data_IF_984047239054
#
_entry.id   IF_984047239054
#
_cell.length_a   1.000
_cell.length_b   1.000
_cell.length_c   1.000
_cell.angle_alpha   90.00
_cell.angle_beta   90.00
_cell.angle_gamma   90.00
#
_symmetry.space_group_name_H-M   'P 1'
#
loop_
_entity.id
_entity.type
_entity.pdbx_description
1 polymer ?
#
# COMPACT_ATOMS: atom_id res chain seq x y z
N UNK A 1 -13.30 -31.15 -0.02
CA UNK A 1 -12.78 -30.30 -1.16
C UNK A 1 -12.38 -29.09 -0.69
N UNK A 2 -11.29 -28.56 -1.06
CA UNK A 2 -10.32 -27.64 -0.86
C UNK A 2 -10.64 -26.42 0.53
N UNK A 3 -9.80 -27.14 1.43
CA UNK A 3 -9.16 -26.29 2.49
C UNK A 3 -8.27 -24.99 1.83
N UNK A 4 -8.56 -24.15 1.60
CA UNK A 4 -7.84 -22.77 1.44
C UNK A 4 -6.95 -22.65 2.87
N UNK A 5 -5.49 -22.55 2.76
CA UNK A 5 -4.64 -21.74 3.43
C UNK A 5 -4.80 -20.08 3.56
N UNK A 6 -5.68 -19.92 3.89
CA UNK A 6 -5.48 -17.88 3.80
C UNK A 6 -4.25 -17.69 5.17
N UNK A 7 -3.07 -18.27 5.04
CA UNK A 7 -2.18 -18.25 6.02
C UNK A 7 -2.01 -16.50 6.10
N UNK A 8 -2.75 -16.06 6.50
CA UNK A 8 -2.67 -14.25 6.98
C UNK A 8 -2.52 -14.48 8.38
N UNK A 9 -1.05 -15.44 8.35
CA UNK A 9 0.05 -14.81 9.02
C UNK A 9 0.42 -13.60 9.53
N UNK A 10 -0.41 -12.92 10.56
CA UNK A 10 0.40 -11.52 11.02
C UNK A 10 0.05 -11.33 12.51
N UNK A 11 0.80 -12.69 13.36
CA UNK A 11 1.86 -12.00 14.07
C UNK A 11 1.04 -10.74 15.18
N UNK A 12 1.13 -11.14 16.40
CA UNK A 12 0.91 -10.74 17.33
C UNK A 12 1.80 -9.40 17.71
N UNK A 13 1.30 -8.04 17.62
CA UNK A 13 1.49 -7.27 18.99
C UNK A 13 3.29 -7.28 19.20
N UNK A 14 3.93 -6.57 18.34
CA UNK A 14 5.25 -5.59 18.72
C UNK A 14 4.96 -4.68 17.65
N UNK A 15 5.19 -3.01 18.56
CA UNK A 15 5.11 -2.10 18.31
C UNK A 15 6.01 -1.92 16.58
N UNK A 16 5.24 -2.13 15.20
CA UNK A 16 5.95 -1.77 14.40
C UNK A 16 6.61 -0.72 14.04
N UNK A 17 7.69 -0.21 13.48
CA UNK A 17 8.46 0.69 12.94
C UNK A 17 8.05 1.37 12.48
N UNK A 18 7.85 3.08 12.49
CA UNK A 18 6.69 3.82 10.91
C UNK A 18 6.77 3.64 9.82
N UNK A 19 7.85 3.07 9.21
CA UNK A 19 7.88 2.33 7.77
C UNK A 19 7.50 1.50 8.00
N UNK A 20 7.43 0.52 8.78
CA UNK A 20 7.02 -1.17 8.78
C UNK A 20 5.54 -0.65 8.29
N UNK A 21 4.53 -0.10 9.19
CA UNK A 21 3.26 0.41 9.80
C UNK A 21 3.00 1.12 7.92
N UNK A 22 3.72 2.23 7.49
CA UNK A 22 3.39 2.80 6.21
C UNK A 22 3.45 1.73 5.04
N UNK A 23 4.59 0.66 4.98
CA UNK A 23 4.86 -0.46 4.14
C UNK A 23 2.92 -1.80 4.21
N UNK A 24 3.07 -1.98 5.18
CA UNK A 24 1.60 -2.53 5.62
C UNK A 24 0.32 -1.80 5.16
N UNK A 25 0.15 -0.52 5.00
CA UNK A 25 -0.85 0.45 4.53
C UNK A 25 -0.66 0.44 3.08
N UNK A 26 0.39 1.08 2.67
CA UNK A 26 0.20 1.29 1.02
C UNK A 26 0.25 -0.14 0.24
N UNK A 27 0.80 -1.65 0.86
CA UNK A 27 0.75 -2.74 0.27
C UNK A 27 -0.97 -3.00 0.26
N UNK A 28 -1.93 -2.68 1.53
CA UNK A 28 -3.61 -2.79 1.40
C UNK A 28 -4.20 -2.14 0.39
N UNK A 29 -3.85 -0.68 0.53
CA UNK A 29 -3.97 0.28 -0.70
C UNK A 29 -4.27 0.48 -1.91
N UNK A 30 -2.77 -0.26 -2.06
CA UNK A 30 -2.26 -0.09 -3.54
C UNK A 30 -3.31 -1.55 -4.10
N UNK A 31 -3.24 -2.59 -3.39
CA UNK A 31 -3.61 -4.09 -3.87
C UNK A 31 -5.02 -3.93 -3.92
N UNK A 32 -5.76 -3.25 -2.96
CA UNK A 32 -7.24 -2.95 -3.46
C UNK A 32 -7.79 -2.01 -4.28
N UNK A 33 -6.96 -0.72 -4.03
CA UNK A 33 -7.61 0.01 -4.95
C UNK A 33 -6.77 0.64 -6.32
N UNK A 34 -5.85 -0.33 -6.67
CA UNK A 34 -5.23 -0.10 -8.16
C UNK A 34 -4.54 -1.66 -8.75
N UNK A 35 -5.05 -2.56 -7.64
CA UNK A 35 -4.11 -4.09 -8.26
C UNK A 35 -2.78 -3.98 -8.23
N UNK A 36 -1.91 -2.90 -7.56
CA UNK A 36 -0.35 -2.44 -7.46
C UNK A 36 0.17 -3.32 -6.28
N UNK A 37 1.17 -4.23 -6.11
CA UNK A 37 2.16 -4.50 -5.22
C UNK A 37 2.73 -3.23 -4.72
N UNK A 38 3.27 -3.20 -3.48
CA UNK A 38 4.01 -2.17 -3.52
C UNK A 38 5.30 -2.14 -4.07
N UNK A 39 6.47 -3.39 -4.24
CA UNK A 39 7.50 -3.68 -5.11
C UNK A 39 7.35 -2.47 -6.57
N UNK A 40 6.17 -2.44 -6.69
CA UNK A 40 6.09 -1.45 -8.28
C UNK A 40 5.80 -0.36 -7.64
N UNK A 41 6.10 0.30 -6.55
CA UNK A 41 6.13 1.51 -6.85
C UNK A 41 7.05 1.98 -5.87
N UNK A 42 7.71 3.49 -5.20
CA UNK A 42 8.75 3.81 -4.80
C UNK A 42 9.08 3.34 -3.05
N UNK A 43 7.66 3.17 -2.70
CA UNK A 43 7.43 2.84 -1.37
C UNK A 43 7.80 1.73 -0.80
N UNK A 44 8.33 0.81 -1.67
CA UNK A 44 8.92 -0.24 -1.74
C UNK A 44 10.43 -0.36 -1.20
N UNK A 45 11.17 0.79 -1.12
CA UNK A 45 12.07 1.43 -0.68
C UNK A 45 11.93 2.01 0.26
N UNK A 46 12.58 1.41 1.35
CA UNK A 46 12.46 2.38 3.08
C UNK A 46 12.59 3.56 3.18
N UNK A 47 13.86 3.69 2.39
CA UNK A 47 14.43 5.02 2.48
C UNK A 47 13.63 6.49 1.76
N UNK A 48 12.38 5.92 1.13
CA UNK A 48 11.79 6.64 0.29
C UNK A 48 10.49 6.81 1.23
N UNK A 49 10.11 6.05 2.11
CA UNK A 49 9.28 6.04 3.15
C UNK A 49 9.54 7.17 4.35
N UNK A 50 10.94 6.85 4.80
CA UNK A 50 11.44 7.16 5.95
C UNK A 50 11.50 8.88 5.74
N UNK A 51 11.96 9.65 4.19
CA UNK A 51 11.82 10.75 3.80
C UNK A 51 10.73 11.29 3.90
N UNK A 52 9.38 10.46 3.35
CA UNK A 52 7.85 11.13 3.62
C UNK A 52 7.83 11.10 5.26
N UNK A 53 8.28 10.87 6.32
CA UNK A 53 8.07 10.65 7.45
C UNK A 53 8.88 11.19 8.07
N UNK A 54 9.99 11.81 7.49
CA UNK A 54 10.71 13.27 7.96
C UNK A 54 10.49 14.84 7.31
N UNK A 55 9.69 14.29 6.43
CA UNK A 55 9.14 15.82 5.85
C UNK A 55 7.83 16.03 6.54
N UNK A 56 6.94 15.03 7.32
CA UNK A 56 5.81 15.05 7.76
C UNK A 56 4.42 14.80 6.74
N UNK A 57 4.85 14.03 5.40
CA UNK A 57 3.69 13.83 4.85
C UNK A 57 3.14 12.95 5.01
N UNK A 58 1.60 13.18 4.45
CA UNK A 58 0.44 12.10 5.11
C UNK A 58 0.60 10.79 4.10
N UNK A 59 0.32 10.24 4.44
CA UNK A 59 0.15 8.71 3.86
C UNK A 59 -0.57 8.92 2.77
N UNK A 60 -1.55 9.77 2.41
CA UNK A 60 -2.95 10.14 1.65
C UNK A 60 -2.03 10.80 0.43
N UNK A 61 -1.49 12.10 1.05
CA UNK A 61 -0.06 12.73 0.02
C UNK A 61 0.47 11.98 -0.86
N UNK A 62 1.01 11.07 0.20
CA UNK A 62 2.24 10.31 -0.45
C UNK A 62 1.43 9.00 -1.50
N UNK A 63 0.17 8.54 -1.12
CA UNK A 63 -0.51 8.05 -2.10
C UNK A 63 -1.23 9.06 -3.36
N UNK A 64 -1.36 10.09 -3.03
CA UNK A 64 -1.85 11.20 -4.19
C UNK A 64 -0.81 11.24 -4.88
N UNK A 65 0.67 11.29 -4.77
CA UNK A 65 1.83 11.99 -5.52
C UNK A 65 1.88 10.67 -6.25
N UNK A 66 1.82 9.44 -5.87
CA UNK A 66 1.91 7.92 -6.89
C UNK A 66 0.63 7.96 -7.77
N UNK A 67 -0.27 8.60 -8.01
CA UNK A 67 -1.51 8.72 -8.46
C UNK A 67 -1.54 9.79 -9.63
N UNK A 68 -0.74 10.78 -8.95
CA UNK A 68 -0.53 12.09 -10.29
C UNK A 68 0.94 11.34 -11.16
N UNK A 69 2.08 11.15 -10.42
CA UNK A 69 3.20 10.40 -10.95
C UNK A 69 3.00 9.69 -12.13
N UNK A 70 2.02 8.81 -11.62
CA UNK A 70 1.62 7.49 -12.57
C UNK A 70 0.85 7.73 -13.20
N UNK A 71 -0.13 8.80 -13.38
CA UNK A 71 -1.49 8.20 -13.78
C UNK A 71 -2.23 7.32 -13.43
N UNK A 72 -2.63 6.72 -11.56
CA UNK A 72 -2.91 5.32 -11.74
C UNK A 72 -4.35 5.51 -11.38
N UNK A 73 -5.07 4.77 -12.18
CA UNK A 73 -6.72 4.99 -12.00
C UNK A 73 -7.41 3.77 -10.90
N UNK A 74 -7.91 4.10 -10.06
CA UNK A 74 -8.69 3.00 -9.42
C UNK A 74 -9.32 2.22 -9.68
N UNK A 75 -8.75 1.19 -9.43
CA UNK A 75 -9.47 -0.47 -10.21
C UNK A 75 -10.47 -0.86 -9.21
N UNK A 76 -10.80 -0.12 -7.95
CA UNK A 76 -11.34 -0.58 -6.88
C UNK A 76 -13.30 -0.47 -7.51
N UNK A 77 -12.97 -0.40 -8.29
CA UNK A 77 -15.02 -0.27 -9.35
C UNK A 77 -15.13 -1.25 -9.96
N UNK A 78 -15.61 -2.27 -9.60
CA UNK A 78 -16.43 -3.25 -10.37
C UNK A 78 -17.76 -2.67 -10.38
N UNK A 79 -17.83 -1.93 -11.25
CA UNK A 79 -18.79 -1.06 -11.73
C UNK A 79 -18.90 -0.38 -13.29
N UNK A 80 -18.48 -0.92 -14.12
CA UNK A 80 -18.40 -0.88 -15.82
C UNK A 80 -19.07 -1.99 -16.18
N UNK A 81 -19.71 -3.02 -16.04
CA UNK A 81 -20.54 -3.99 -16.37
C UNK A 81 -21.78 -3.11 -17.02
N UNK A 82 -21.73 -2.90 -18.71
CA UNK A 82 -22.49 -2.03 -19.27
C UNK A 82 -24.01 -2.92 -19.08
#
# INVERSE_FOLDING_TARGET
>A
MKTLPDTHVREASRCPSPVTIWQTLLTRLLDQHYGLTLNDTPFADERVIEQHIEAGISLCDAVNFLVEKYALVRTDQPGFSA
#
